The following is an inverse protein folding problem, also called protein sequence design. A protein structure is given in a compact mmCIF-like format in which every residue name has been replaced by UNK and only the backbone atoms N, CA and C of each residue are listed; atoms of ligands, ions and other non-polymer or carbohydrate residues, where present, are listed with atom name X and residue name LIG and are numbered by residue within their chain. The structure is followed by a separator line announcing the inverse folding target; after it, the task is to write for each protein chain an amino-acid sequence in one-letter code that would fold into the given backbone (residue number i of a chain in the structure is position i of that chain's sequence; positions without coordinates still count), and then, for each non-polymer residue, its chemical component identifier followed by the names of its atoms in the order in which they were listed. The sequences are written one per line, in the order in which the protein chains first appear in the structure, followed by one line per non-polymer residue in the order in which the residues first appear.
data_IF_267896399609
#
_entry.id   IF_267896399609
#
_cell.length_a   1.000
_cell.length_b   1.000
_cell.length_c   1.000
_cell.angle_alpha   90.00
_cell.angle_beta   90.00
_cell.angle_gamma   90.00
#
_symmetry.space_group_name_H-M   'P 1'
#
loop_
_entity.id
_entity.type
_entity.pdbx_description
1 polymer ?
#
# COMPACT_ATOMS: atom_id res chain seq x y z
N UNK A 1 11.46 -10.80 8.10
CA UNK A 1 11.24 -11.35 6.34
C UNK A 1 11.03 -12.20 6.28
N UNK A 2 10.10 -13.34 5.26
CA UNK A 2 10.08 -14.47 5.03
C UNK A 2 8.75 -15.49 5.78
N UNK A 3 8.16 -14.79 6.81
CA UNK A 3 7.36 -15.20 7.26
C UNK A 3 5.99 -15.30 6.98
N UNK A 4 5.57 -15.34 5.79
CA UNK A 4 4.37 -15.42 5.08
C UNK A 4 3.63 -13.75 5.42
N UNK A 5 3.92 -12.66 5.85
CA UNK A 5 3.00 -11.57 6.50
C UNK A 5 2.22 -11.17 5.28
N UNK A 6 2.94 -10.89 3.91
CA UNK A 6 1.83 -10.13 2.63
C UNK A 6 0.76 -11.25 2.41
N UNK A 7 1.28 -12.28 2.06
CA UNK A 7 0.20 -14.08 1.95
C UNK A 7 -0.81 -14.13 3.22
N UNK A 8 -0.87 -14.00 4.46
CA UNK A 8 -1.46 -13.82 5.62
C UNK A 8 -2.34 -12.18 5.32
N UNK A 9 -1.51 -11.23 4.75
CA UNK A 9 -2.72 -10.13 5.00
C UNK A 9 -3.50 -10.50 4.07
N UNK A 10 -3.05 -10.56 2.71
CA UNK A 10 -4.21 -11.06 1.57
C UNK A 10 -4.87 -11.78 1.61
N UNK A 11 -4.69 -13.05 2.37
CA UNK A 11 -5.87 -13.80 2.39
C UNK A 11 -6.76 -13.31 3.42
N UNK A 12 -6.75 -12.54 4.62
CA UNK A 12 -7.49 -12.15 5.58
C UNK A 12 -8.06 -11.01 4.82
N UNK A 13 -8.00 -10.30 3.89
CA UNK A 13 -8.32 -9.18 3.54
C UNK A 13 -9.36 -9.98 2.25
N UNK A 14 -8.79 -10.79 1.77
CA UNK A 14 -10.07 -11.35 0.74
C UNK A 14 -11.00 -11.76 1.95
N UNK A 15 -10.63 -13.09 2.71
CA UNK A 15 -11.79 -12.98 3.26
C UNK A 15 -12.85 -12.21 4.39
N UNK A 16 -12.35 -11.05 4.50
CA UNK A 16 -13.15 -9.30 4.73
C UNK A 16 -13.84 -9.21 3.80
N UNK A 17 -13.48 -8.75 2.71
CA UNK A 17 -14.21 -8.50 1.37
C UNK A 17 -15.17 -9.24 0.98
N UNK A 18 -15.20 -10.84 0.95
CA UNK A 18 -16.16 -12.08 0.88
C UNK A 18 -16.96 -11.73 1.77
N UNK A 19 -16.82 -11.26 3.18
CA UNK A 19 -17.57 -11.15 4.38
C UNK A 19 -18.67 -9.94 3.63
N UNK A 20 -18.31 -9.01 2.65
CA UNK A 20 -19.00 -8.01 2.09
C UNK A 20 -18.27 -6.45 3.03
N UNK A 21 -17.24 -6.71 3.34
CA UNK A 21 -15.94 -5.69 3.96
C UNK A 21 -15.21 -4.57 3.24
N UNK A 22 -15.52 -3.39 3.09
CA UNK A 22 -14.89 -2.42 2.13
C UNK A 22 -13.29 -2.42 2.86
N UNK A 23 -12.47 -2.89 2.08
CA UNK A 23 -10.65 -3.07 3.13
C UNK A 23 -9.89 -2.66 1.38
N UNK A 24 -8.90 -1.56 2.36
CA UNK A 24 -7.83 -1.16 1.38
C UNK A 24 -6.90 -1.59 2.05
N UNK A 25 -5.99 -1.85 1.29
CA UNK A 25 -4.77 -2.87 1.73
C UNK A 25 -3.25 -1.78 0.96
N UNK A 26 -2.57 -1.18 1.81
CA UNK A 26 -1.32 -0.19 1.86
C UNK A 26 -0.01 -1.17 1.63
N UNK A 27 0.62 -1.55 0.82
CA UNK A 27 2.06 -2.40 1.23
C UNK A 27 2.82 -1.22 1.72
N UNK A 28 3.71 -1.19 2.51
CA UNK A 28 4.73 -0.66 3.28
C UNK A 28 5.72 -1.59 3.12
N UNK A 29 6.36 -2.21 2.22
CA UNK A 29 7.32 -3.74 1.80
C UNK A 29 8.06 -2.66 0.67
N UNK A 30 9.30 -2.62 0.43
CA UNK A 30 10.25 -1.73 -0.96
C UNK A 30 9.84 -2.89 -1.81
N UNK A 31 9.72 -3.96 -1.80
CA UNK A 31 9.44 -5.52 -2.78
C UNK A 31 7.67 -5.42 -3.36
N UNK A 32 6.94 -4.26 -3.06
CA UNK A 32 6.28 -3.77 -3.39
C UNK A 32 5.15 -4.98 -4.49
N UNK A 33 5.58 -6.28 -3.24
CA UNK A 33 4.05 -7.32 -3.79
C UNK A 33 3.23 -7.42 -2.58
N UNK A 34 2.71 -6.32 -1.76
CA UNK A 34 1.67 -6.85 -1.13
C UNK A 34 0.25 -6.68 -1.11
N UNK A 35 0.12 -6.46 -2.65
CA UNK A 35 -1.29 -6.49 -3.03
C UNK A 35 -1.25 -7.59 -4.32
N UNK A 36 -0.01 -8.25 -4.44
CA UNK A 36 -0.18 -9.12 -6.04
C UNK A 36 -1.12 -9.77 -6.40
N UNK A 37 -1.15 -11.21 -4.89
CA UNK A 37 -2.25 -11.81 -5.07
C UNK A 37 -4.03 -11.20 -5.22
N UNK A 38 -4.04 -10.47 -4.64
CA UNK A 38 -5.35 -9.46 -4.58
C UNK A 38 -5.43 -9.20 -6.47
N UNK A 39 -4.68 -8.86 -6.77
CA UNK A 39 -4.61 -8.28 -8.42
C UNK A 39 -4.68 -9.33 -9.15
N UNK A 40 -4.09 -10.40 -8.44
CA UNK A 40 -4.33 -11.52 -9.93
C UNK A 40 -2.95 -12.32 -10.27
N UNK A 41 -1.60 -11.23 -9.83
CA UNK A 41 -0.39 -11.69 -10.19
C UNK A 41 -0.43 -10.68 -10.67
N UNK A 42 -0.65 -9.39 -11.18
CA UNK A 42 -0.21 -8.04 -11.56
C UNK A 42 0.36 -7.37 -10.40
N UNK A 43 1.62 -6.83 -10.71
CA UNK A 43 2.33 -6.23 -10.22
C UNK A 43 2.06 -4.35 -10.39
N UNK A 44 1.65 -3.81 -9.76
CA UNK A 44 1.12 -2.58 -9.88
C UNK A 44 2.47 -1.59 -10.00
N UNK A 45 2.25 -0.67 -10.21
CA UNK A 45 3.25 0.85 -10.15
C UNK A 45 2.96 1.58 -9.02
N UNK A 46 3.68 1.69 -8.13
CA UNK A 46 4.09 1.67 -6.39
C UNK A 46 4.12 3.50 -7.04
N UNK A 47 3.45 4.20 -5.52
CA UNK A 47 2.93 5.63 -4.81
C UNK A 47 4.09 6.40 -5.53
N UNK A 48 5.47 5.93 -4.64
CA UNK A 48 6.90 6.70 -5.54
C UNK A 48 7.15 6.32 -6.71
N UNK A 49 7.02 5.58 -7.21
CA UNK A 49 7.47 5.36 -8.78
C UNK A 49 6.16 6.53 -9.76
N UNK A 50 5.07 6.32 -9.08
CA UNK A 50 4.58 7.06 -9.79
C UNK A 50 4.68 8.96 -9.38
N UNK A 51 5.07 9.20 -8.10
CA UNK A 51 5.26 10.64 -8.10
C UNK A 51 6.94 10.86 -8.72
N UNK A 52 7.63 10.31 -8.85
CA UNK A 52 9.13 10.27 -9.78
C UNK A 52 8.96 10.65 -11.30
N UNK A 53 7.85 9.33 -11.97
CA UNK A 53 7.47 10.08 -13.05
C UNK A 53 6.26 11.07 -13.70
N UNK A 54 5.70 11.92 -12.36
CA UNK A 54 4.56 12.36 -13.04
C UNK A 54 4.87 13.88 -11.73
N UNK A 55 5.43 13.29 -11.16
CA UNK A 55 5.66 14.81 -10.11
C UNK A 55 4.80 14.96 -8.97
N UNK A 56 4.16 16.10 -8.70
CA UNK A 56 2.70 16.50 -7.66
C UNK A 56 1.95 16.29 -8.44
N UNK A 57 1.03 16.53 -9.76
CA UNK A 57 0.01 16.32 -10.14
C UNK A 57 -0.18 14.70 -10.22
N UNK A 58 -0.10 14.10 -9.17
CA UNK A 58 -0.47 12.81 -9.08
C UNK A 58 -2.00 12.24 -8.41
N UNK A 59 -2.77 11.76 -9.40
CA UNK A 59 -4.14 11.32 -8.91
C UNK A 59 -4.38 10.05 -8.01
N UNK A 60 -5.24 10.37 -7.21
CA UNK A 60 -5.72 8.73 -6.20
C UNK A 60 -5.82 7.47 -7.81
N UNK A 61 -6.23 7.57 -8.27
CA UNK A 61 -6.44 6.62 -9.21
C UNK A 61 -5.29 6.02 -10.24
N UNK A 62 -4.53 7.19 -9.99
CA UNK A 62 -3.02 6.75 -10.52
C UNK A 62 -2.17 5.61 -9.62
N UNK A 63 -2.43 5.69 -8.23
CA UNK A 63 -1.94 4.81 -7.16
C UNK A 63 -2.69 3.76 -7.07
N UNK A 64 -3.78 4.10 -6.90
CA UNK A 64 -4.86 2.85 -6.44
C UNK A 64 -5.37 1.67 -7.50
N UNK A 65 -5.49 0.77 -7.29
CA UNK A 65 -5.91 -0.53 -8.02
C UNK A 65 -7.40 -1.21 -7.29
N UNK A 66 -8.05 -1.55 -7.91
CA UNK A 66 -9.51 -2.37 -7.63
C UNK A 66 -9.26 -3.52 -7.85
N UNK A 67 -8.97 -4.27 -6.48
CA UNK A 67 -8.55 -5.90 -6.89
C UNK A 67 -9.92 -7.12 -6.33
N UNK A 68 -9.58 -8.23 -5.96
CA UNK A 68 -10.46 -9.00 -5.81
C UNK A 68 -11.76 -8.33 -4.77
N UNK A 69 -12.93 -9.09 -5.26
CA UNK A 69 -14.02 -8.53 -4.13
C UNK A 69 -13.86 -7.36 -3.89
N UNK A 70 -13.81 -6.34 -4.73
CA UNK A 70 -13.72 -4.77 -4.84
C UNK A 70 -12.71 -4.31 -3.79
N UNK A 71 -11.58 -5.03 -3.11
CA UNK A 71 -10.58 -4.42 -2.48
C UNK A 71 -9.30 -3.33 -3.10
N UNK A 72 -9.20 -2.34 -2.32
CA UNK A 72 -8.59 -1.28 -2.93
C UNK A 72 -7.01 -1.99 -2.64
N UNK A 73 -6.28 -1.59 -3.16
CA UNK A 73 -4.74 -2.27 -3.51
C UNK A 73 -3.88 -0.70 -3.71
N UNK A 74 -2.46 -0.44 -2.73
CA UNK A 74 -2.10 0.10 -3.18
C UNK A 74 -0.59 -0.04 -2.63
N UNK A 75 0.48 0.18 -3.70
CA UNK A 75 2.06 0.02 -3.00
C UNK A 75 2.85 1.49 -2.73
N UNK A 76 3.43 1.32 -1.85
CA UNK A 76 3.82 2.58 -1.41
C UNK A 76 5.41 2.49 -1.95
N UNK A 77 6.27 1.20 -2.28
CA UNK A 77 7.38 1.47 -3.06
C UNK A 77 8.42 1.71 -2.39
N UNK A 78 9.02 1.94 -2.76
CA UNK A 78 11.10 1.69 -2.02
C UNK A 78 11.76 2.98 -3.05
N UNK A 79 12.78 3.01 -2.12
CA UNK A 79 13.72 4.35 -2.47
C UNK A 79 15.04 3.24 -3.32
N UNK A 80 15.00 3.55 -4.46
CA UNK A 80 16.34 3.15 -4.99
C UNK A 80 17.21 1.92 -4.02
N UNK A 81 17.62 0.71 -3.98
CA UNK A 81 18.34 -0.17 -3.59
C UNK A 81 20.17 1.06 -3.13
N UNK A 82 20.58 1.15 -1.75
CA UNK A 82 21.55 1.96 -1.46
C UNK A 82 21.41 3.11 -1.81
N UNK A 83 20.20 4.11 -1.69
CA UNK A 83 20.12 5.34 -2.34
C UNK A 83 19.37 6.31 -1.00
N UNK A 84 18.15 5.67 -1.07
CA UNK A 84 17.06 6.24 -0.15
C UNK A 84 16.94 5.23 1.24
N UNK A 85 15.99 5.97 2.10
CA UNK A 85 15.45 5.62 3.82
C UNK A 85 13.95 5.01 3.20
N UNK A 86 13.34 3.36 3.06
CA UNK A 86 12.50 2.92 3.03
C UNK A 86 11.65 3.48 4.00
N UNK A 87 11.51 4.13 4.95
CA UNK A 87 10.47 4.53 5.98
C UNK A 87 10.03 5.82 5.75
N UNK A 88 10.82 6.96 5.10
CA UNK A 88 10.60 8.03 4.24
C UNK A 88 9.69 8.08 3.35
N UNK A 89 10.19 6.84 2.45
CA UNK A 89 9.20 6.36 1.40
C UNK A 89 7.75 6.62 1.95
N UNK A 90 7.45 5.04 2.93
CA UNK A 90 6.31 4.79 3.30
C UNK A 90 5.26 6.23 3.81
N UNK A 91 6.22 6.91 4.76
CA UNK A 91 5.46 8.13 5.37
C UNK A 91 5.28 9.26 4.28
N UNK A 92 6.40 9.32 2.86
CA UNK A 92 5.52 10.13 2.16
C UNK A 92 4.46 9.53 1.07
N UNK A 93 4.35 8.39 1.28
CA UNK A 93 3.32 7.19 0.46
C UNK A 93 2.05 7.68 0.92
N UNK A 94 1.86 7.40 2.57
CA UNK A 94 0.68 7.50 2.91
C UNK A 94 0.46 9.19 3.24
N UNK A 95 1.09 10.09 3.44
CA UNK A 95 0.97 11.37 3.33
C UNK A 95 -0.23 11.58 2.25
N UNK A 96 0.62 11.47 0.91
CA UNK A 96 -0.36 11.27 -0.47
C UNK A 96 -1.38 11.13 -0.43
N UNK A 97 -1.19 9.77 0.12
CA UNK A 97 -3.07 8.96 0.34
C UNK A 97 -3.96 9.54 0.89
N UNK A 98 -3.40 10.35 2.43
CA UNK A 98 -4.32 11.26 3.27
C UNK A 98 -4.87 12.32 2.43
N UNK A 99 -3.76 13.20 1.72
CA UNK A 99 -3.91 14.04 0.62
C UNK A 99 -4.88 14.36 -0.18
N UNK A 100 -4.94 13.02 -1.15
CA UNK A 100 -5.83 12.96 -1.77
C UNK A 100 -7.31 12.34 -1.57
N UNK A 101 -7.38 12.07 -0.26
CA UNK A 101 -8.36 11.72 -0.03
C UNK A 101 -8.65 10.25 -0.16
N UNK A 102 -7.60 9.01 0.28
CA UNK A 102 -8.45 7.98 0.18
C UNK A 102 -8.83 7.35 1.22
N UNK A 103 -8.74 8.48 2.38
CA UNK A 103 -9.33 7.96 3.64
C UNK A 103 -10.38 8.54 3.66
N UNK A 104 -10.94 9.06 3.07
CA UNK A 104 -12.24 10.18 2.90
C UNK A 104 -13.49 9.37 3.68
N UNK A 105 -14.63 9.94 4.36
CA UNK A 105 -15.78 9.02 4.56
C UNK A 105 -16.73 8.64 3.41
N UNK A 106 -16.31 9.51 2.22
CA UNK A 106 -16.92 9.31 0.82
C UNK A 106 -16.56 8.04 0.10
N UNK A 107 -15.02 7.25 0.77
CA UNK A 107 -14.64 5.71 0.61
C UNK A 107 -15.32 5.02 1.20
N UNK A 108 -16.17 4.92 2.13
CA UNK A 108 -16.73 4.20 3.19
C UNK A 108 -15.84 2.70 3.60
N UNK A 109 -14.86 3.23 3.68
CA UNK A 109 -13.70 1.76 4.26
C UNK A 109 -14.17 1.70 5.73
N UNK A 110 -13.99 0.29 5.57
CA UNK A 110 -14.59 -0.67 7.16
C UNK A 110 -12.71 -0.93 7.42
N UNK A 111 -12.03 -1.29 6.34
CA UNK A 111 -10.50 -1.57 7.14
C UNK A 111 -9.79 -0.43 6.52
N UNK A 112 -8.39 -0.15 7.17
CA UNK A 112 -6.71 -0.44 5.94
C UNK A 112 -6.06 -1.04 6.78
N UNK A 113 -5.43 -2.16 5.78
CA UNK A 113 -4.13 -3.02 6.57
C UNK A 113 -2.86 -2.38 5.34
N UNK A 114 -2.08 -1.92 6.36
CA UNK A 114 -0.89 -1.79 5.80
C UNK A 114 -0.09 -2.91 6.05
N UNK A 115 0.15 -3.76 5.36
CA UNK A 115 1.56 -4.31 5.35
C UNK A 115 3.09 -3.71 5.19
N UNK A 116 3.55 -4.12 6.49
CA UNK A 116 4.92 -2.89 6.83
C UNK A 116 6.12 -3.96 6.52
N UNK A 117 7.20 -3.83 6.42
CA UNK A 117 8.37 -4.43 6.27
C UNK A 117 8.83 -4.41 8.18
N UNK A 118 9.22 -6.05 8.71
CA UNK A 118 9.23 -6.28 10.07
C UNK A 118 10.42 -6.13 10.33
N UNK A 119 11.89 -6.34 9.59
CA UNK A 119 13.07 -6.10 9.80
C UNK A 119 13.99 -4.90 10.00
N UNK A 120 13.44 -4.03 9.67
CA UNK A 120 14.01 -2.69 9.90
C UNK A 120 12.98 -1.90 10.49
N UNK A 121 13.69 -1.42 11.80
CA UNK A 121 12.58 -0.22 12.04
C UNK A 121 13.72 1.15 12.20
N UNK A 122 13.58 1.59 11.30
CA UNK A 122 13.91 3.09 11.08
C UNK A 122 13.37 4.05 10.59
N UNK A 123 13.48 5.17 11.02
CA UNK A 123 12.31 6.56 10.78
C UNK A 123 11.46 6.94 12.00
N UNK A 124 11.38 5.94 13.14
CA UNK A 124 11.49 6.57 14.31
C UNK A 124 9.83 6.28 14.37
N UNK A 125 9.31 5.44 14.73
CA UNK A 125 7.97 5.25 16.01
C UNK A 125 8.16 5.17 17.27
N UNK A 126 8.58 6.76 17.73
CA UNK A 126 8.62 7.12 18.74
C UNK A 126 8.82 9.02 18.50
N UNK A 127 7.10 9.36 18.58
CA UNK A 127 6.39 10.04 18.96
C UNK A 127 4.88 10.04 18.80
#
# INVERSE_FOLDING_TARGET
GGIGKSTTTQNTVAGLAEMGRKVMVVGCDPKADSTRLLLGGLAQKSVLDTLREEGEDVDLEDIRRTGFSGTVCVESGGPEPGVGCAGRGIITSINLLEQLGAYADSECLDYAFYDVLGDVVCGGFAM
#
